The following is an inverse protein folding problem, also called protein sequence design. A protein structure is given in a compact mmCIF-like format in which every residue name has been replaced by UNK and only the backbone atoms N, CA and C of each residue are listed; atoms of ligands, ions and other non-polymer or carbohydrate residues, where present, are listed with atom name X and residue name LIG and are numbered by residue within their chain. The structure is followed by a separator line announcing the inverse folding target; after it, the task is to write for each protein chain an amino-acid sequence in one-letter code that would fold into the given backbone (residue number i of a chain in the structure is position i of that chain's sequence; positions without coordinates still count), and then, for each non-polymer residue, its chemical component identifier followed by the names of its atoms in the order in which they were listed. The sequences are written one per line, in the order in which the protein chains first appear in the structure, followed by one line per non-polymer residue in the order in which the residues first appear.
data_IF_780621168667
#
_entry.id   IF_780621168667
#
_cell.length_a   1.000
_cell.length_b   1.000
_cell.length_c   1.000
_cell.angle_alpha   90.00
_cell.angle_beta   90.00
_cell.angle_gamma   90.00
#
_symmetry.space_group_name_H-M   'P 1'
#
loop_
_entity.id
_entity.type
_entity.pdbx_description
1 polymer ?
#
# COMPACT_ATOMS: atom_id res chain seq x y z
N UNK A 1 17.01 -1.55 -1.66
CA UNK A 1 16.01 -0.41 -1.47
C UNK A 1 15.87 0.50 -0.59
N UNK A 2 15.77 1.65 -1.02
CA UNK A 2 15.76 3.12 -0.35
C UNK A 2 14.60 3.64 -0.35
N UNK A 3 13.75 3.22 0.98
CA UNK A 3 12.14 3.77 0.69
C UNK A 3 12.32 5.00 1.62
N UNK A 4 11.34 5.90 0.93
CA UNK A 4 11.10 7.32 1.93
C UNK A 4 9.83 7.24 2.37
N UNK A 5 9.18 7.30 3.45
CA UNK A 5 8.37 7.61 4.50
C UNK A 5 7.33 8.90 4.19
N UNK A 6 6.50 9.53 4.02
CA UNK A 6 6.00 10.51 3.86
C UNK A 6 4.41 10.40 4.02
N UNK A 7 3.80 11.10 4.42
CA UNK A 7 2.19 11.68 3.85
C UNK A 7 2.02 11.37 2.25
N UNK A 8 1.47 10.52 1.53
CA UNK A 8 1.17 10.80 0.06
C UNK A 8 -0.31 11.38 0.10
N UNK A 9 -0.27 12.96 -0.45
CA UNK A 9 -0.80 13.14 -1.28
C UNK A 9 -1.93 12.16 -2.59
N UNK A 10 -2.39 11.35 -2.71
CA UNK A 10 -3.51 10.70 -3.39
C UNK A 10 -4.34 10.94 -4.35
N UNK A 11 -5.30 12.24 -4.26
CA UNK A 11 -6.16 12.82 -5.02
C UNK A 11 -7.38 12.24 -4.29
N UNK A 12 -8.55 13.39 -5.40
CA UNK A 12 -9.85 13.17 -4.45
C UNK A 12 -10.51 12.63 -3.30
N UNK A 13 -10.07 13.07 -2.29
CA UNK A 13 -11.50 11.96 -1.03
C UNK A 13 -10.36 11.48 -0.06
N UNK A 14 -9.37 11.35 -0.04
CA UNK A 14 -8.73 10.69 0.91
C UNK A 14 -7.84 11.13 1.80
N UNK A 15 -7.63 10.95 3.35
CA UNK A 15 -6.87 11.63 4.10
C UNK A 15 -5.64 11.00 3.68
N UNK A 16 -4.57 12.39 3.82
CA UNK A 16 -2.94 11.56 3.80
C UNK A 16 -2.76 10.23 4.77
N UNK A 17 -2.37 9.41 3.43
CA UNK A 17 -2.09 8.18 3.47
C UNK A 17 -0.57 7.66 4.09
N UNK A 18 -0.20 7.50 5.11
CA UNK A 18 1.63 7.03 5.60
C UNK A 18 1.68 6.02 4.64
N UNK A 19 2.60 6.63 3.43
CA UNK A 19 3.46 5.63 2.53
C UNK A 19 4.76 5.68 2.52
N UNK A 20 5.24 4.48 2.09
CA UNK A 20 6.76 4.43 1.77
C UNK A 20 6.81 4.46 -0.25
N UNK A 21 7.59 5.73 -0.70
CA UNK A 21 7.82 5.71 -2.42
C UNK A 21 9.13 4.69 -2.15
N UNK A 22 9.25 3.61 -2.24
CA UNK A 22 10.17 2.95 -3.29
C UNK A 22 10.93 2.80 -4.54
N UNK A 23 12.33 2.19 -4.75
CA UNK A 23 12.61 2.29 -5.83
C UNK A 23 13.01 0.97 -6.20
N UNK A 24 12.13 0.11 -7.78
CA UNK A 24 11.73 -0.86 -8.11
C UNK A 24 10.86 -0.99 -8.49
N UNK A 25 10.80 -2.37 -10.01
CA UNK A 25 9.80 -2.34 -10.81
C UNK A 25 8.22 -2.70 -10.26
N UNK A 26 7.48 -2.52 -9.90
CA UNK A 26 6.08 -2.81 -9.49
C UNK A 26 5.29 -3.04 -10.33
N UNK A 27 4.71 -4.07 -10.75
CA UNK A 27 3.99 -4.58 -12.00
C UNK A 27 2.78 -4.97 -11.54
N UNK A 28 1.61 -5.13 -12.31
CA UNK A 28 0.13 -5.36 -12.28
C UNK A 28 0.38 -7.10 -11.57
N UNK A 29 -0.59 -7.02 -10.38
CA UNK A 29 -0.49 -9.06 -9.62
C UNK A 29 0.31 -7.64 -8.00
N UNK A 30 1.03 -7.06 -8.40
CA UNK A 30 1.97 -7.04 -6.95
C UNK A 30 1.08 -6.34 -5.85
N UNK A 31 0.17 -5.65 -6.53
CA UNK A 31 -0.39 -5.38 -5.11
C UNK A 31 -1.43 -5.88 -4.30
N UNK A 32 -1.56 -5.79 -2.63
CA UNK A 32 -1.78 -6.56 -1.73
C UNK A 32 -0.36 -7.03 -1.15
N UNK A 33 0.62 -7.69 -2.17
CA UNK A 33 2.20 -8.27 -1.85
C UNK A 33 2.51 -7.79 -0.40
N UNK A 34 3.38 -7.93 0.56
CA UNK A 34 4.51 -7.39 1.53
C UNK A 34 5.27 -7.03 0.70
N UNK A 35 6.23 -5.67 1.50
CA UNK A 35 7.23 -5.19 1.36
C UNK A 35 8.19 -5.90 2.56
N UNK A 36 8.95 -6.76 2.30
CA UNK A 36 9.70 -6.85 3.72
C UNK A 36 11.65 -6.64 3.56
N UNK A 37 11.88 -6.00 4.37
CA UNK A 37 13.63 -5.82 5.05
C UNK A 37 14.64 -7.36 4.91
N UNK A 38 15.83 -7.36 4.51
CA UNK A 38 16.36 -8.59 4.71
C UNK A 38 16.24 -9.43 5.50
N UNK A 39 15.55 -9.20 6.65
CA UNK A 39 14.97 -10.17 7.68
C UNK A 39 13.95 -10.64 7.63
N UNK A 40 13.38 -10.58 6.46
CA UNK A 40 11.85 -10.70 6.42
C UNK A 40 11.15 -10.29 7.28
N UNK A 41 10.90 -9.38 7.81
CA UNK A 41 10.28 -8.27 8.16
C UNK A 41 9.33 -7.35 7.41
N UNK A 42 8.12 -7.52 7.63
CA UNK A 42 7.29 -6.66 6.83
C UNK A 42 7.07 -5.38 7.46
N UNK A 43 7.67 -4.67 6.37
CA UNK A 43 7.69 -3.18 6.22
C UNK A 43 6.09 -2.28 5.70
N UNK A 44 5.38 -2.59 4.97
CA UNK A 44 4.38 -2.45 4.33
C UNK A 44 3.53 -3.82 3.25
N UNK A 45 2.71 -2.92 2.98
CA UNK A 45 1.93 -3.89 1.84
C UNK A 45 1.98 -2.70 0.08
N UNK A 46 2.37 -3.28 -0.57
CA UNK A 46 2.25 -2.72 -2.24
C UNK A 46 1.17 -2.45 -2.53
N UNK A 47 0.37 -0.90 -2.90
CA UNK A 47 -0.77 -0.51 -3.56
C UNK A 47 -0.53 0.28 -5.04
N UNK A 48 0.53 0.64 -5.36
CA UNK A 48 0.64 1.20 -6.44
C UNK A 48 2.19 1.56 -7.40
N UNK A 49 1.89 1.60 -8.49
CA UNK A 49 3.22 2.36 -8.56
C UNK A 49 3.31 4.07 -9.60
N UNK A 50 3.96 4.64 -9.50
CA UNK A 50 3.96 5.45 -10.31
C UNK A 50 3.54 5.63 -12.05
N UNK A 51 3.02 6.47 -12.35
CA UNK A 51 2.10 6.25 -13.58
C UNK A 51 3.50 7.04 -14.97
N UNK A 52 3.95 7.87 -14.44
CA UNK A 52 5.46 8.63 -15.22
C UNK A 52 6.83 8.10 -15.17
N UNK A 53 6.58 6.56 -13.98
CA UNK A 53 7.95 6.23 -13.39
C UNK A 53 7.59 4.85 -13.74
N UNK A 54 8.18 4.11 -13.98
CA UNK A 54 8.34 2.51 -14.13
C UNK A 54 9.34 2.03 -13.07
N UNK A 55 9.74 2.55 -11.95
CA UNK A 55 10.55 2.45 -11.32
C UNK A 55 10.64 2.84 -9.92
N UNK A 56 9.28 3.31 -9.87
CA UNK A 56 8.77 4.30 -8.99
C UNK A 56 7.16 3.10 -8.35
N UNK A 57 7.89 2.71 -6.81
CA UNK A 57 6.51 2.01 -6.46
C UNK A 57 5.82 2.62 -5.14
N UNK A 58 4.78 2.67 -4.82
CA UNK A 58 3.88 3.09 -3.49
C UNK A 58 3.48 1.66 -2.63
N UNK A 59 3.76 1.95 -1.22
CA UNK A 59 3.67 0.60 -0.19
C UNK A 59 3.10 1.48 1.12
N UNK A 60 1.95 1.15 1.62
CA UNK A 60 1.12 1.95 2.27
C UNK A 60 1.81 1.28 3.87
N UNK A 61 2.45 2.36 4.79
CA UNK A 61 3.31 1.75 5.80
C UNK A 61 2.85 0.19 6.64
N UNK A 62 2.93 -0.39 7.95
CA UNK A 62 2.80 -1.01 8.90
C UNK A 62 1.89 -0.14 9.45
N UNK A 63 1.99 0.84 9.77
CA UNK A 63 1.46 1.80 10.70
C UNK A 63 -0.52 2.18 9.81
N UNK A 64 0.06 2.47 8.84
CA UNK A 64 -1.53 3.00 7.84
C UNK A 64 -2.31 1.60 7.84
N UNK A 65 -1.79 0.16 7.68
CA UNK A 65 -2.78 -0.72 7.48
C UNK A 65 -2.97 -1.26 8.89
N UNK A 66 -2.01 -1.21 10.00
CA UNK A 66 -2.42 -1.48 11.03
C UNK A 66 -3.77 -0.85 12.17
N UNK A 67 -4.60 0.27 11.46
CA UNK A 67 -5.88 0.65 11.69
C UNK A 67 -6.90 -0.52 11.67
N UNK A 68 -6.10 -1.47 10.15
CA UNK A 68 -7.13 -2.59 9.77
C UNK A 68 -7.38 -3.80 11.30
N UNK A 69 -6.55 -4.09 11.82
CA UNK A 69 -6.18 -4.80 12.59
C UNK A 69 -7.05 -4.83 13.58
N UNK A 70 -8.08 -4.01 14.00
CA UNK A 70 -9.15 -4.36 15.10
C UNK A 70 -9.97 -5.21 14.92
N UNK A 71 -10.21 -5.81 13.05
CA UNK A 71 -11.19 -6.28 12.69
C UNK A 71 -11.22 -7.40 12.34
N UNK A 72 -9.79 -8.36 13.01
CA UNK A 72 -9.59 -9.46 12.83
C UNK A 72 -10.29 -10.45 14.14
N UNK A 73 -11.01 -11.54 13.27
CA UNK A 73 -11.86 -12.63 13.50
C UNK A 73 -12.98 -11.94 13.13
N UNK A 74 -13.45 -10.92 12.18
CA UNK A 74 -14.53 -10.95 11.49
C UNK A 74 -15.04 -11.87 10.83
N UNK A 75 -16.23 -12.21 11.26
CA UNK A 75 -16.33 -13.41 10.26
C UNK A 75 -17.91 -13.03 9.55
N UNK A 76 -18.15 -12.25 9.64
CA UNK A 76 -19.47 -11.45 8.97
C UNK A 76 -19.38 -11.21 7.56
N UNK A 77 -19.84 -11.33 6.58
CA UNK A 77 -19.81 -11.11 5.21
C UNK A 77 -19.33 -9.56 5.29
N UNK A 78 -19.19 -8.95 4.07
CA UNK A 78 -18.89 -7.16 4.30
C UNK A 78 -19.12 -6.88 2.60
N UNK A 79 -19.47 -5.84 2.72
CA UNK A 79 -19.75 -5.67 1.02
C UNK A 79 -18.30 -5.08 0.36
N UNK A 80 -17.84 -5.21 -1.06
CA UNK A 80 -16.35 -5.05 -1.22
C UNK A 80 -16.97 -3.73 -2.21
N UNK A 81 -17.62 -2.51 -2.17
CA UNK A 81 -17.92 -1.20 -2.54
C UNK A 81 -18.13 -1.52 -4.03
N UNK A 82 -17.97 -0.41 -5.11
CA UNK A 82 -18.08 -0.32 -6.27
C UNK A 82 -16.91 -0.30 -6.73
N UNK A 83 -17.00 -0.83 -8.02
CA UNK A 83 -15.88 -0.97 -9.04
C UNK A 83 -15.18 0.26 -9.07
N UNK A 84 -13.97 -0.19 -9.21
CA UNK A 84 -13.11 1.21 -9.88
C UNK A 84 -12.86 1.49 -11.01
N UNK A 85 -13.21 2.82 -11.40
CA UNK A 85 -13.05 3.41 -12.68
C UNK A 85 -11.95 3.41 -13.35
N UNK A 86 -11.91 2.54 -14.54
CA UNK A 86 -10.60 2.25 -15.32
C UNK A 86 -10.19 3.69 -16.10
#
# INVERSE_FOLDING_TARGET
MTARRHAADLGDARPDREVYTIRGTVRQGNSGGPMIDRQGQVLGVVFGAAVDDAETGFVLTTREVGHQLGRIGNTAQVATGACVNS
#
